data_IF_385826701340
#
_entry.id   IF_385826701340
#
_cell.length_a   1.000
_cell.length_b   1.000
_cell.length_c   1.000
_cell.angle_alpha   90.00
_cell.angle_beta   90.00
_cell.angle_gamma   90.00
#
_symmetry.space_group_name_H-M   'P 1'
#
loop_
_entity.id
_entity.type
_entity.pdbx_description
1 polymer ?
#
# COMPACT_ATOMS: atom_id res chain seq x y z
N UNK A 1 71.20 -20.48 23.59
CA UNK A 1 69.92 -20.79 24.02
C UNK A 1 69.45 -19.07 24.22
N UNK A 2 69.08 -18.30 22.74
CA UNK A 2 67.49 -17.14 23.25
C UNK A 2 66.85 -17.25 22.45
N UNK A 3 65.42 -17.25 22.59
CA UNK A 3 64.40 -17.45 21.67
C UNK A 3 63.76 -16.61 21.57
N UNK A 4 64.03 -16.20 20.25
CA UNK A 4 63.01 -14.76 19.94
C UNK A 4 61.21 -15.05 19.34
N UNK A 5 60.82 -14.79 20.59
CA UNK A 5 59.52 -14.61 20.12
C UNK A 5 58.86 -13.62 19.58
N UNK A 6 58.32 -13.83 18.55
CA UNK A 6 57.52 -13.30 17.05
C UNK A 6 56.03 -12.56 17.68
N UNK A 7 55.95 -11.55 17.83
CA UNK A 7 54.21 -11.26 18.08
C UNK A 7 53.82 -10.53 16.88
N UNK A 8 53.02 -11.42 16.82
CA UNK A 8 52.01 -11.77 15.89
C UNK A 8 51.08 -10.15 15.91
N UNK A 9 51.12 -9.12 15.64
CA UNK A 9 50.00 -8.38 15.49
C UNK A 9 48.50 -8.79 14.78
N UNK A 10 47.40 -8.77 15.26
CA UNK A 10 46.01 -9.18 14.53
C UNK A 10 45.45 -7.69 14.25
N UNK A 11 45.60 -7.59 13.23
CA UNK A 11 45.05 -5.98 12.38
C UNK A 11 43.48 -6.24 12.66
N UNK A 12 42.79 -5.66 13.59
CA UNK A 12 41.38 -5.71 13.47
C UNK A 12 40.84 -4.57 12.60
N UNK A 13 40.50 -4.68 11.44
CA UNK A 13 39.79 -4.05 10.47
C UNK A 13 38.22 -3.81 10.68
N UNK A 14 38.17 -2.96 12.05
CA UNK A 14 37.03 -2.70 11.99
C UNK A 14 36.67 -1.42 10.77
N UNK A 15 35.42 -2.27 9.86
CA UNK A 15 35.34 -1.87 8.96
C UNK A 15 34.14 -0.27 9.74
N UNK A 16 34.39 1.17 9.48
CA UNK A 16 33.41 2.13 9.54
C UNK A 16 31.97 1.32 9.65
N UNK A 17 31.02 0.93 10.23
CA UNK A 17 29.77 0.82 10.26
C UNK A 17 29.18 2.37 10.18
N UNK A 18 29.10 3.10 8.46
CA UNK A 18 28.94 4.28 8.24
C UNK A 18 27.23 4.25 8.93
N UNK A 19 27.19 5.17 9.94
CA UNK A 19 25.88 5.41 10.24
C UNK A 19 24.76 5.85 9.13
N UNK A 20 24.36 5.19 8.55
CA UNK A 20 22.85 5.51 8.05
C UNK A 20 22.12 6.10 8.36
N UNK A 21 22.07 7.85 8.09
CA UNK A 21 21.19 8.32 9.13
C UNK A 21 19.52 7.34 9.20
N UNK A 22 18.70 7.33 10.47
CA UNK A 22 17.90 6.71 10.07
C UNK A 22 17.03 7.85 9.59
N UNK A 23 16.03 7.59 8.61
CA UNK A 23 15.11 8.36 8.17
C UNK A 23 14.03 8.36 9.08
N UNK A 24 13.29 9.43 9.20
CA UNK A 24 12.04 10.07 10.29
C UNK A 24 10.77 8.46 9.60
N UNK A 25 9.96 8.45 10.47
CA UNK A 25 8.72 7.17 10.06
C UNK A 25 8.11 8.26 9.71
N UNK A 26 6.67 7.50 9.27
CA UNK A 26 5.63 7.99 8.27
C UNK A 26 4.51 7.32 8.40
N UNK A 27 3.48 8.21 8.18
CA UNK A 27 2.03 7.73 8.22
C UNK A 27 1.49 7.85 6.50
N UNK A 28 0.23 7.58 6.55
CA UNK A 28 -0.44 7.28 5.37
C UNK A 28 -1.55 6.97 5.47
N UNK A 29 -2.66 6.92 4.53
CA UNK A 29 -3.74 6.47 4.12
C UNK A 29 -4.19 6.11 2.94
N UNK A 30 -5.67 5.69 2.73
CA UNK A 30 -6.29 4.60 1.66
C UNK A 30 -7.38 5.47 1.61
N UNK A 31 -7.32 5.38 -0.16
CA UNK A 31 -8.80 6.07 -0.66
C UNK A 31 -8.86 5.24 -1.89
N UNK A 32 -9.91 4.49 -1.92
CA UNK A 32 -10.13 3.59 -3.30
C UNK A 32 -11.27 4.19 -4.43
N UNK A 33 -11.70 5.46 -4.20
CA UNK A 33 -12.43 5.94 -5.14
C UNK A 33 -12.19 7.33 -5.35
N UNK A 34 -10.73 7.64 -4.82
CA UNK A 34 -10.83 9.24 -5.19
C UNK A 34 -10.87 9.80 -6.55
N UNK A 35 -10.64 9.42 -7.71
CA UNK A 35 -10.16 9.55 -8.64
C UNK A 35 -11.94 10.34 -9.21
N UNK A 36 -13.15 8.73 -8.61
CA UNK A 36 -14.48 9.86 -9.01
C UNK A 36 -14.54 10.52 -8.42
N UNK A 37 -14.40 11.25 -7.81
CA UNK A 37 -14.67 12.75 -7.02
C UNK A 37 -14.40 14.04 -7.32
N UNK A 38 -15.64 14.70 -7.83
CA UNK A 38 -15.00 16.27 -7.80
C UNK A 38 -13.71 17.06 -7.71
N UNK A 39 -13.05 17.66 -8.74
CA UNK A 39 -11.74 18.27 -8.22
C UNK A 39 -11.43 18.96 -7.30
N UNK A 40 -12.65 19.61 -6.30
CA UNK A 40 -12.97 20.48 -5.74
C UNK A 40 -12.83 19.58 -3.93
N UNK A 41 -13.79 18.14 -4.06
CA UNK A 41 -13.41 17.61 -3.00
C UNK A 41 -12.03 16.97 -2.87
N UNK A 42 -11.38 16.36 -4.01
CA UNK A 42 -10.03 15.86 -4.06
C UNK A 42 -9.21 17.02 -3.43
N UNK A 43 -9.33 18.10 -4.45
CA UNK A 43 -7.81 19.62 -3.43
C UNK A 43 -8.34 19.72 -2.40
N UNK A 44 -9.65 19.40 -1.34
CA UNK A 44 -9.75 19.86 -0.37
C UNK A 44 -9.59 18.95 0.89
N UNK A 45 -9.65 17.46 0.56
CA UNK A 45 -9.59 16.35 0.79
C UNK A 45 -7.42 16.16 0.92
N UNK A 46 -6.96 16.48 0.11
CA UNK A 46 -5.36 16.23 -0.61
C UNK A 46 -4.79 17.12 0.49
N UNK A 47 -5.58 18.91 0.83
CA UNK A 47 -5.03 19.70 1.32
C UNK A 47 -5.16 19.46 3.16
N UNK A 48 -5.97 19.00 3.38
CA UNK A 48 -6.59 17.92 4.98
C UNK A 48 -5.13 17.14 4.97
N UNK A 49 -4.78 16.21 4.24
CA UNK A 49 -4.24 15.48 4.34
C UNK A 49 -2.78 16.23 4.74
N UNK A 50 -2.41 16.99 3.56
CA UNK A 50 -1.62 17.90 3.53
C UNK A 50 -1.23 17.59 5.14
N UNK A 51 -2.16 18.89 5.32
CA UNK A 51 -1.87 19.89 6.92
C UNK A 51 -1.73 18.76 8.09
N UNK A 52 -2.82 17.36 7.96
CA UNK A 52 -2.00 16.43 8.81
C UNK A 52 -0.88 16.03 8.85
N UNK A 53 -0.08 16.12 7.45
CA UNK A 53 1.35 15.74 7.89
C UNK A 53 1.58 14.24 6.81
N UNK A 54 0.19 13.74 6.49
CA UNK A 54 0.45 12.44 5.32
C UNK A 54 1.45 12.53 4.57
N UNK A 55 2.30 11.10 4.37
CA UNK A 55 3.25 11.43 3.31
C UNK A 55 2.92 10.59 2.30
N UNK A 56 2.03 9.77 2.65
CA UNK A 56 1.72 8.39 1.91
C UNK A 56 0.53 8.41 1.51
N UNK A 57 -0.30 8.04 -0.01
CA UNK A 57 -1.89 7.52 -0.20
C UNK A 57 -1.56 6.82 -1.18
N UNK A 58 -2.14 5.29 -0.48
CA UNK A 58 -2.84 4.08 -1.20
C UNK A 58 -3.96 4.23 -2.20
N UNK A 59 -3.61 4.38 -3.65
CA UNK A 59 -4.56 4.04 -4.56
C UNK A 59 -4.79 3.20 -5.46
N UNK A 60 -5.82 3.01 -5.95
CA UNK A 60 -6.24 1.61 -6.88
C UNK A 60 -6.38 1.74 -7.97
N UNK A 61 -6.14 1.40 -9.20
CA UNK A 61 -6.77 1.28 -10.71
C UNK A 61 -7.88 0.37 -10.72
N UNK A 62 -8.71 1.49 -10.07
CA UNK A 62 -10.65 1.20 -10.20
C UNK A 62 -11.11 1.67 -10.64
N UNK A 63 -12.25 1.09 -11.39
CA UNK A 63 -13.35 1.44 -11.93
C UNK A 63 -14.48 2.46 -10.43
N UNK A 64 -15.18 3.88 -11.04
CA UNK A 64 -15.91 4.21 -10.01
C UNK A 64 -17.07 4.70 -10.35
N UNK A 65 -18.24 4.60 -10.46
CA UNK A 65 -19.52 4.54 -11.16
C UNK A 65 -20.17 6.02 -10.82
N UNK A 66 -20.47 7.18 -11.63
CA UNK A 66 -20.78 8.58 -11.77
C UNK A 66 -22.53 8.24 -10.91
N UNK A 67 -22.72 9.12 -10.20
CA UNK A 67 -23.97 9.43 -9.41
C UNK A 67 -23.78 8.35 -8.29
N UNK A 68 -23.12 7.43 -7.98
CA UNK A 68 -23.13 6.47 -6.54
C UNK A 68 -22.90 7.57 -5.73
N UNK A 69 -22.94 6.73 -4.46
CA UNK A 69 -22.10 7.59 -3.38
C UNK A 69 -21.43 6.05 -2.46
N UNK A 70 -20.37 6.88 -2.26
CA UNK A 70 -18.85 5.73 -1.65
C UNK A 70 -18.63 6.31 -0.51
N UNK A 71 -19.14 5.96 0.57
CA UNK A 71 -18.52 6.49 2.17
C UNK A 71 -18.79 7.59 2.46
N UNK A 72 -19.69 8.24 2.02
CA UNK A 72 -20.29 9.85 2.27
C UNK A 72 -19.68 11.03 0.97
N UNK A 73 -19.26 10.37 -0.03
CA UNK A 73 -18.57 11.08 -0.98
C UNK A 73 -19.61 10.58 -2.29
N UNK A 74 -19.83 11.75 -3.27
CA UNK A 74 -20.53 11.50 -4.34
C UNK A 74 -19.58 11.40 -5.50
N UNK A 75 -20.05 10.46 -6.03
CA UNK A 75 -18.84 10.21 -7.79
C UNK A 75 -19.49 10.93 -8.45
N UNK A 76 -18.70 11.53 -9.11
CA UNK A 76 -19.15 12.30 -10.43
C UNK A 76 -18.81 12.83 -11.48
N UNK A 77 -17.48 11.35 -11.20
CA UNK A 77 -16.69 11.02 -12.57
C UNK A 77 -17.30 9.16 -13.21
N UNK A 78 -17.35 9.13 -13.96
CA UNK A 78 -17.60 7.56 -14.48
C UNK A 78 -16.20 7.50 -14.92
N UNK A 79 -15.39 6.31 -14.00
CA UNK A 79 -13.88 5.85 -14.16
C UNK A 79 -14.26 4.19 -14.68
N UNK A 80 -14.38 4.26 -15.90
CA UNK A 80 -14.13 2.79 -16.61
C UNK A 80 -13.34 1.42 -15.74
N UNK A 81 -13.68 0.18 -15.62
CA UNK A 81 -12.32 -0.42 -15.63
C UNK A 81 -11.61 -0.23 -16.83
N UNK A 82 -10.40 -0.44 -16.26
CA UNK A 82 -9.02 -0.72 -16.90
C UNK A 82 -9.06 -1.53 -17.71
N UNK A 83 -9.45 -2.75 -18.11
CA UNK A 83 -9.78 -3.45 -18.52
C UNK A 83 -10.93 -4.24 -18.45
N UNK A 84 -12.00 -4.22 -19.32
CA UNK A 84 -12.85 -5.06 -19.51
C UNK A 84 -13.28 -6.48 -20.56
N UNK A 85 -12.08 -6.32 -21.33
CA UNK A 85 -11.58 -7.39 -22.18
C UNK A 85 -9.96 -7.58 -22.08
N UNK A 86 -9.32 -8.65 -21.40
CA UNK A 86 -8.16 -8.90 -21.12
C UNK A 86 -7.13 -8.15 -22.26
N UNK A 87 -6.06 -7.75 -21.92
CA UNK A 87 -4.91 -7.51 -23.10
C UNK A 87 -5.68 -6.07 -23.86
N UNK A 88 -6.90 -5.53 -23.74
CA UNK A 88 -7.83 -4.37 -23.85
C UNK A 88 -8.01 -3.01 -23.00
N UNK A 89 -6.75 -1.95 -22.79
CA UNK A 89 -6.65 -1.00 -21.71
C UNK A 89 -7.65 0.19 -22.27
N UNK A 90 -8.15 0.74 -21.03
CA UNK A 90 -8.99 2.22 -21.03
C UNK A 90 -8.28 2.76 -20.33
N UNK A 91 -7.54 3.74 -20.92
CA UNK A 91 -6.64 4.35 -20.29
C UNK A 91 -6.92 5.61 -19.28
N UNK A 92 -8.67 6.38 -19.77
CA UNK A 92 -9.53 7.01 -18.65
C UNK A 92 -8.85 6.45 -16.93
N UNK A 93 -8.93 5.42 -16.79
CA UNK A 93 -9.16 4.93 -15.32
C UNK A 93 -7.01 5.51 -15.33
N UNK A 94 -6.16 5.15 -15.77
CA UNK A 94 -4.83 6.15 -15.64
C UNK A 94 -4.62 7.56 -15.42
N UNK A 95 -5.87 7.89 -16.58
CA UNK A 95 -5.53 9.76 -16.88
C UNK A 95 -6.09 10.39 -15.17
N UNK A 96 -7.23 9.80 -14.77
CA UNK A 96 -7.83 10.53 -13.71
C UNK A 96 -6.77 10.07 -12.35
N UNK A 97 -6.33 8.90 -12.02
CA UNK A 97 -5.24 8.33 -11.47
C UNK A 97 -4.18 9.36 -11.20
N UNK A 98 -3.49 9.73 -12.49
CA UNK A 98 -2.53 10.82 -13.15
C UNK A 98 -2.78 11.85 -12.58
N UNK A 99 -4.03 12.56 -12.76
CA UNK A 99 -4.32 13.45 -12.25
C UNK A 99 -4.16 14.01 -10.75
N UNK A 100 -4.52 12.64 -9.92
CA UNK A 100 -4.52 12.62 -8.41
C UNK A 100 -2.61 12.89 -8.07
N UNK A 101 -1.71 11.98 -9.00
CA UNK A 101 -0.58 11.93 -8.29
C UNK A 101 -0.08 13.25 -8.86
N UNK A 102 -0.45 14.21 -9.70
CA UNK A 102 0.20 15.31 -9.55
C UNK A 102 -0.63 16.22 -8.31
N UNK A 103 -1.94 15.99 -8.14
CA UNK A 103 -2.49 16.99 -6.81
C UNK A 103 -1.90 16.22 -5.38
N UNK A 104 -1.08 15.19 -5.23
CA UNK A 104 -0.35 14.90 -4.10
C UNK A 104 1.07 14.80 -4.41
N UNK A 105 1.68 15.12 -5.11
CA UNK A 105 3.12 15.06 -5.51
C UNK A 105 3.41 16.81 -5.14
N UNK A 106 2.08 17.39 -5.50
CA UNK A 106 2.60 19.16 -5.41
C UNK A 106 2.69 19.33 -4.09
N UNK A 107 1.79 18.79 -3.38
CA UNK A 107 1.98 18.35 -1.64
C UNK A 107 3.05 17.81 -1.18
N UNK A 108 3.85 17.18 -1.86
CA UNK A 108 4.64 15.85 -0.99
C UNK A 108 4.25 14.74 -0.86
N UNK A 109 3.15 14.61 -0.74
CA UNK A 109 2.16 13.18 -0.99
C UNK A 109 2.80 12.29 -2.17
N UNK A 110 3.51 11.13 -2.06
CA UNK A 110 3.74 10.09 -2.51
C UNK A 110 2.16 9.01 -2.73
N UNK A 111 2.38 8.03 -3.85
CA UNK A 111 1.18 7.45 -3.71
C UNK A 111 1.96 5.62 -4.14
N UNK A 112 0.67 5.10 -3.04
CA UNK A 112 1.11 3.19 -3.03
C UNK A 112 0.12 3.13 -4.60
N UNK A 113 0.40 2.20 -5.42
CA UNK A 113 -0.62 1.97 -6.93
C UNK A 113 -0.57 0.34 -6.51
N UNK A 114 -2.09 0.51 -6.35
CA UNK A 114 -2.54 -1.31 -6.56
C UNK A 114 -2.94 -1.12 -7.83
N UNK A 115 -2.32 -2.30 -8.64
CA UNK A 115 -2.77 -2.38 -10.20
C UNK A 115 -3.96 -3.05 -10.27
N UNK A 116 -4.37 -3.66 -9.07
CA UNK A 116 -5.54 -4.65 -9.20
C UNK A 116 -6.17 -4.64 -7.82
N UNK A 117 -7.42 -5.41 -7.70
CA UNK A 117 -7.96 -5.71 -6.21
C UNK A 117 -8.29 -7.13 -6.61
N UNK A 118 -7.78 -8.21 -5.76
CA UNK A 118 -7.67 -9.48 -5.55
C UNK A 118 -9.28 -9.86 -5.23
N UNK A 119 -10.39 -8.97 -4.85
CA UNK A 119 -11.88 -8.76 -4.33
C UNK A 119 -12.41 -8.92 -5.72
N UNK A 120 -11.82 -8.06 -6.74
CA UNK A 120 -12.45 -8.04 -7.89
C UNK A 120 -12.13 -9.23 -9.08
N UNK A 121 -11.36 -10.81 -8.43
CA UNK A 121 -11.44 -12.29 -8.32
C UNK A 121 -13.06 -12.55 -8.05
N UNK A 122 -13.37 -12.15 -7.01
CA UNK A 122 -14.54 -12.72 -6.55
C UNK A 122 -15.69 -13.08 -7.79
N UNK A 123 -17.12 -13.61 -7.30
CA UNK A 123 -18.33 -13.49 -7.85
C UNK A 123 -18.89 -12.60 -7.66
N UNK A 124 -19.06 -11.29 -6.94
CA UNK A 124 -19.74 -10.32 -6.87
C UNK A 124 -19.85 -9.38 -7.45
N UNK A 125 -20.30 -8.32 -7.06
CA UNK A 125 -20.87 -7.24 -7.90
C UNK A 125 -19.12 -6.54 -8.39
N UNK A 126 -17.94 -6.72 -7.78
CA UNK A 126 -16.66 -6.30 -8.17
C UNK A 126 -16.05 -6.96 -9.48
N UNK A 127 -16.31 -8.11 -9.61
CA UNK A 127 -16.09 -9.07 -10.71
C UNK A 127 -15.83 -8.12 -12.05
N UNK A 128 -14.56 -8.87 -12.38
CA UNK A 128 -14.11 -8.35 -13.92
C UNK A 128 -13.67 -9.28 -14.57
N UNK A 129 -13.07 -8.61 -15.80
CA UNK A 129 -12.41 -9.36 -16.77
C UNK A 129 -11.66 -10.67 -16.55
N UNK A 130 -11.11 -10.53 -15.10
CA UNK A 130 -9.78 -11.91 -14.72
C UNK A 130 -11.05 -12.34 -14.08
N UNK A 131 -12.16 -12.41 -13.21
CA UNK A 131 -13.00 -13.08 -12.07
C UNK A 131 -13.53 -14.18 -13.23
N UNK A 132 -13.97 -13.35 -14.98
CA UNK A 132 -14.46 -14.06 -15.86
C UNK A 132 -14.04 -15.16 -16.50
N UNK A 133 -12.91 -15.01 -16.89
CA UNK A 133 -11.51 -15.71 -17.09
C UNK A 133 -11.08 -17.03 -16.09
N UNK A 134 -10.43 -16.57 -15.35
CA UNK A 134 -10.07 -17.33 -14.02
C UNK A 134 -10.26 -17.37 -13.02
N UNK A 135 -11.35 -16.38 -12.40
CA UNK A 135 -11.39 -16.54 -11.05
C UNK A 135 -10.99 -16.22 -10.11
N UNK A 136 -10.64 -17.11 -8.50
CA UNK A 136 -10.06 -16.74 -7.26
C UNK A 136 -8.77 -17.99 -7.59
N UNK A 137 -8.97 -18.58 -8.30
CA UNK A 137 -7.81 -19.63 -8.31
C UNK A 137 -7.13 -19.74 -9.49
N UNK A 138 -7.64 -20.24 -10.35
CA UNK A 138 -6.95 -20.38 -12.03
C UNK A 138 -5.89 -19.06 -12.18
N UNK A 139 -6.38 -17.68 -11.99
CA UNK A 139 -5.53 -16.44 -11.66
C UNK A 139 -4.44 -16.76 -11.24
N UNK A 140 -4.25 -17.33 -9.84
CA UNK A 140 -2.93 -17.31 -9.18
C UNK A 140 -2.61 -18.90 -9.70
N UNK A 141 -2.35 -19.82 -10.44
CA UNK A 141 -1.89 -20.97 -10.75
C UNK A 141 -1.35 -21.46 -12.55
N UNK A 142 -2.22 -20.90 -13.22
CA UNK A 142 -2.43 -20.62 -14.77
C UNK A 142 -1.45 -20.08 -15.70
N UNK A 143 -0.21 -20.08 -16.37
CA UNK A 143 1.38 -19.38 -16.76
C UNK A 143 -0.04 -18.20 -18.04
N UNK A 144 -1.17 -18.72 -18.57
CA UNK A 144 -2.26 -17.61 -19.15
C UNK A 144 -2.26 -16.30 -18.78
N UNK A 145 -3.23 -16.66 -17.53
CA UNK A 145 -3.15 -15.53 -16.52
C UNK A 145 -2.42 -14.70 -15.75
N UNK A 146 -1.34 -15.53 -15.57
CA UNK A 146 0.18 -14.97 -15.33
C UNK A 146 0.94 -14.15 -16.53
N UNK A 147 0.96 -14.44 -17.66
CA UNK A 147 0.96 -13.69 -18.84
C UNK A 147 -0.07 -12.76 -19.21
N UNK A 148 -1.17 -12.68 -18.90
CA UNK A 148 -2.40 -11.37 -19.04
C UNK A 148 -1.98 -10.41 -18.28
N UNK A 149 -1.74 -10.84 -16.94
CA UNK A 149 -1.45 -10.08 -15.39
C UNK A 149 -0.11 -9.17 -15.93
N UNK A 150 0.77 -10.00 -16.04
CA UNK A 150 1.82 -9.39 -16.70
C UNK A 150 1.78 -8.18 -17.48
N UNK A 151 1.45 -8.97 -18.56
CA UNK A 151 1.06 -7.22 -19.59
C UNK A 151 0.34 -6.34 -19.08
N UNK A 152 -0.91 -6.39 -18.41
CA UNK A 152 -1.71 -5.26 -17.33
C UNK A 152 -0.98 -4.35 -16.93
N UNK A 153 0.82 -5.25 -15.95
CA UNK A 153 1.60 -3.95 -15.13
C UNK A 153 2.24 -3.62 -15.77
N UNK A 154 2.82 -4.23 -16.97
CA UNK A 154 3.74 -3.33 -18.16
C UNK A 154 2.67 -2.54 -18.67
N UNK A 155 1.37 -2.36 -19.10
CA UNK A 155 0.93 -1.29 -19.48
C UNK A 155 0.80 -0.19 -18.35
N UNK A 156 0.53 -0.43 -17.01
CA UNK A 156 0.68 0.57 -15.96
C UNK A 156 1.91 1.19 -15.48
N UNK A 157 2.78 0.36 -15.96
CA UNK A 157 4.18 1.14 -15.68
C UNK A 157 4.51 1.70 -16.57
N UNK A 158 4.12 1.39 -18.01
CA UNK A 158 4.65 2.15 -18.96
C UNK A 158 4.11 3.35 -19.60
N UNK A 159 3.04 3.42 -18.85
CA UNK A 159 1.64 4.87 -19.06
C UNK A 159 2.21 5.94 -18.73
N UNK A 160 2.67 6.61 -19.99
CA UNK A 160 2.93 8.41 -19.81
C UNK A 160 1.36 9.04 -19.46
N UNK A 161 1.37 9.18 -18.47
CA UNK A 161 0.42 10.56 -17.81
C UNK A 161 0.20 11.45 -18.57
N UNK A 162 -0.90 11.32 -18.99
CA UNK A 162 -2.01 12.70 -19.95
C UNK A 162 -1.60 14.10 -18.79
N UNK A 163 -1.88 14.34 -17.80
CA UNK A 163 -1.88 15.48 -17.09
C UNK A 163 0.09 15.73 -17.03
N UNK A 164 0.79 14.44 -16.07
CA UNK A 164 1.83 14.90 -15.27
C UNK A 164 3.17 14.42 -17.00
N UNK A 165 2.85 14.43 -17.78
CA UNK A 165 3.45 13.84 -18.91
C UNK A 165 4.60 12.97 -18.28
N UNK A 166 4.64 12.15 -17.25
CA UNK A 166 5.73 11.59 -16.98
C UNK A 166 5.14 10.04 -16.94
N UNK A 167 6.17 9.08 -17.26
CA UNK A 167 6.45 7.81 -17.14
C UNK A 167 6.50 6.87 -15.75
N UNK A 168 5.06 6.32 -15.65
CA UNK A 168 4.93 6.10 -14.02
C UNK A 168 6.18 5.18 -13.54
N UNK A 169 6.27 4.59 -14.26
CA UNK A 169 8.06 3.75 -13.78
C UNK A 169 9.28 4.19 -13.20
N UNK A 170 8.92 6.00 -14.15
CA UNK A 170 10.19 6.60 -13.92
C UNK A 170 9.95 8.38 -12.82
N UNK A 171 9.00 8.00 -11.97
CA UNK A 171 8.52 8.96 -11.24
C UNK A 171 8.36 8.67 -9.84
N UNK A 172 9.69 8.43 -9.19
CA UNK A 172 9.50 8.53 -7.66
C UNK A 172 9.53 9.57 -7.04
N UNK A 173 8.90 11.14 -7.54
CA UNK A 173 8.76 12.00 -6.44
C UNK A 173 7.04 12.23 -6.58
N UNK A 174 6.28 11.18 -7.25
CA UNK A 174 4.78 11.12 -7.39
C UNK A 174 4.31 9.75 -6.43
N UNK A 175 5.17 8.37 -6.79
CA UNK A 175 5.23 7.10 -6.52
C UNK A 175 6.09 6.82 -5.36
N UNK A 176 5.41 6.05 -4.57
CA UNK A 176 6.40 5.42 -3.34
C UNK A 176 6.69 3.83 -4.05
N UNK A 177 5.74 3.10 -4.27
CA UNK A 177 5.43 1.45 -4.82
C UNK A 177 4.46 1.52 -5.54
N UNK A 178 5.03 0.41 -6.50
CA UNK A 178 3.42 -0.39 -6.80
C UNK A 178 3.22 -1.48 -5.90
N UNK A 179 1.99 -1.97 -5.72
CA UNK A 179 1.41 -3.42 -5.15
C UNK A 179 2.00 -4.29 -6.37
N UNK A 180 2.19 -5.27 -5.50
CA UNK A 180 1.63 -7.13 -6.66
C UNK A 180 0.12 -7.14 -7.25
N UNK A 181 -0.70 -6.88 -5.96
CA UNK A 181 -2.11 -6.50 -6.20
C UNK A 181 -2.73 -6.42 -4.96
N UNK A 182 -3.92 -5.59 -5.03
CA UNK A 182 -4.55 -5.47 -2.97
C UNK A 182 -4.77 -6.84 -3.02
N UNK A 183 -4.33 -7.23 -1.57
CA UNK A 183 -5.04 -8.48 -1.09
C UNK A 183 -4.93 -9.94 -1.60
N UNK A 184 -3.57 -10.09 -2.35
CA UNK A 184 -3.64 -11.50 -2.97
C UNK A 184 -3.68 -12.44 -2.45
N UNK A 185 -4.56 -13.42 -3.15
CA UNK A 185 -4.97 -15.06 -3.20
C UNK A 185 -5.09 -15.52 -1.43
N UNK A 186 -5.72 -14.01 -0.98
CA UNK A 186 -6.88 -14.27 0.42
C UNK A 186 -8.15 -14.50 -0.01
N UNK A 187 -8.56 -14.51 -1.58
CA UNK A 187 -10.04 -15.18 -1.58
C UNK A 187 -10.21 -16.14 -2.27
N UNK A 188 -8.63 -16.71 -2.65
CA UNK A 188 -8.36 -18.42 -3.05
C UNK A 188 -8.39 -19.44 -2.23
N UNK A 189 -8.07 -20.63 -2.67
CA UNK A 189 -8.39 -21.79 -1.41
C UNK A 189 -6.96 -21.98 -0.47
N UNK A 190 -6.80 -21.06 0.12
CA UNK A 190 -6.04 -20.41 0.99
C UNK A 190 -4.42 -20.81 0.10
N UNK A 191 -3.85 -19.72 -0.51
CA UNK A 191 -3.00 -19.65 -1.38
C UNK A 191 -1.64 -19.11 -0.42
N UNK A 192 -2.12 -17.84 0.14
CA UNK A 192 -1.06 -17.71 1.10
C UNK A 192 -0.68 -18.26 2.19
N UNK A 193 -1.39 -19.03 2.76
CA UNK A 193 -1.13 -20.50 3.63
C UNK A 193 -0.51 -21.51 2.86
N UNK A 194 -0.34 -21.40 1.97
CA UNK A 194 0.55 -22.91 0.44
C UNK A 194 1.80 -22.58 0.69
N UNK A 195 1.99 -21.09 0.64
CA UNK A 195 3.16 -20.32 0.26
C UNK A 195 3.49 -20.28 -1.09
N UNK A 196 2.54 -19.76 -1.48
CA UNK A 196 2.84 -19.33 -3.51
C UNK A 196 3.16 -20.81 -4.36
N UNK A 197 2.70 -22.00 -4.32
CA UNK A 197 3.34 -22.69 -5.07
C UNK A 197 3.64 -22.58 -6.55
N UNK A 198 2.91 -21.97 -6.82
CA UNK A 198 3.10 -21.43 -8.64
C UNK A 198 4.20 -20.52 -8.82
N UNK A 199 4.79 -19.68 -7.64
CA UNK A 199 5.68 -18.50 -7.89
C UNK A 199 5.28 -17.17 -8.11
N UNK A 200 3.54 -17.10 -8.15
CA UNK A 200 2.84 -16.01 -8.61
C UNK A 200 3.48 -14.60 -8.07
N UNK A 201 4.00 -14.69 -6.82
CA UNK A 201 4.19 -13.24 -6.21
C UNK A 201 5.55 -12.88 -6.71
N UNK A 202 6.75 -13.63 -6.83
CA UNK A 202 7.89 -13.78 -7.26
C UNK A 202 8.57 -13.32 -8.66
N UNK A 203 7.41 -14.15 -9.57
CA UNK A 203 7.04 -14.28 -10.67
C UNK A 203 6.90 -12.20 -11.05
N UNK A 204 5.46 -11.84 -10.75
CA UNK A 204 5.05 -10.70 -10.92
C UNK A 204 5.89 -9.39 -10.35
N UNK A 205 6.85 -10.00 -9.47
CA UNK A 205 7.45 -8.80 -8.78
C UNK A 205 8.75 -9.13 -9.29
N UNK A 206 9.85 -9.91 -10.17
CA UNK A 206 10.51 -9.93 -11.43
C UNK A 206 10.50 -9.24 -12.19
N UNK A 207 9.12 -9.57 -12.68
CA UNK A 207 8.52 -8.93 -14.19
C UNK A 207 8.06 -7.57 -14.25
N UNK A 208 8.14 -6.54 -12.81
CA UNK A 208 7.80 -5.08 -12.46
C UNK A 208 9.31 -4.99 -12.61
N UNK A 209 10.14 -5.48 -12.13
CA UNK A 209 11.53 -5.25 -12.14
C UNK A 209 12.38 -4.77 -13.30
N UNK A 210 11.93 -5.94 -14.36
CA UNK A 210 12.26 -6.01 -15.53
C UNK A 210 11.95 -5.09 -16.57
N UNK A 211 10.89 -4.31 -15.98
CA UNK A 211 10.59 -3.53 -17.03
C UNK A 211 11.26 -1.99 -16.87
N UNK A 212 12.36 -2.10 -15.85
CA UNK A 212 13.25 -1.09 -15.68
C UNK A 212 12.64 0.18 -14.51
N UNK A 213 11.66 -0.18 -13.48
CA UNK A 213 10.99 0.21 -12.52
C UNK A 213 12.68 1.14 -11.95
N UNK A 214 12.49 2.37 -11.84
CA UNK A 214 13.10 3.22 -10.88
C UNK A 214 13.50 3.15 -9.34
N UNK A 215 14.87 2.70 -9.05
CA UNK A 215 15.29 1.91 -7.68
C UNK A 215 14.38 2.48 -6.26
N UNK A 216 14.14 3.90 -6.29
CA UNK A 216 13.80 4.35 -5.51
C UNK A 216 11.96 4.17 -5.27
N UNK A 217 11.58 3.79 -6.75
CA UNK A 217 9.99 3.19 -5.88
C UNK A 217 10.24 1.65 -5.71
N UNK A 218 9.27 1.71 -4.97
CA UNK A 218 9.12 0.40 -3.92
C UNK A 218 8.51 -0.24 -5.01
N UNK A 219 8.61 -2.31 -4.93
CA UNK A 219 8.01 -3.52 -5.14
C UNK A 219 7.15 -4.07 -4.21
N UNK A 220 6.11 -3.83 -3.76
CA UNK A 220 5.39 -3.88 -2.20
C UNK A 220 4.22 -5.14 -2.24
N UNK A 221 4.17 -5.67 -1.52
CA UNK A 221 3.22 -7.02 -1.61
C UNK A 221 2.12 -6.73 -1.41
N UNK A 222 1.64 -5.27 -1.41
CA UNK A 222 -0.15 -5.16 -1.33
C UNK A 222 -0.99 -6.09 -0.27
N UNK A 223 -0.43 -6.70 0.89
CA UNK A 223 -1.00 -7.25 1.77
C UNK A 223 -0.42 -9.06 2.05
N UNK A 224 0.09 -9.34 0.85
CA UNK A 224 0.61 -10.72 0.93
C UNK A 224 1.91 -10.69 1.70
N UNK A 225 1.70 -12.24 2.58
CA UNK A 225 2.19 -12.65 3.29
C UNK A 225 2.48 -11.74 4.51
N UNK A 226 1.29 -10.71 4.65
CA UNK A 226 1.25 -10.06 5.63
C UNK A 226 -0.08 -9.53 6.15
N UNK A 227 -1.12 -10.19 5.29
CA UNK A 227 -2.27 -10.11 6.12
C UNK A 227 -2.54 -11.31 7.26
N UNK A 228 -2.23 -10.74 8.47
CA UNK A 228 -2.65 -11.31 9.55
C UNK A 228 -4.34 -11.41 10.00
N UNK A 229 -5.26 -10.26 8.86
CA UNK A 229 -6.56 -10.82 9.03
C UNK A 229 -6.81 -12.04 8.74
N UNK A 230 -6.37 -12.06 7.40
CA UNK A 230 -6.67 -13.82 6.85
C UNK A 230 -5.92 -14.51 7.04
N UNK A 231 -4.85 -14.93 8.22
CA UNK A 231 -4.45 -15.55 8.59
C UNK A 231 -2.95 -15.65 7.78
N UNK A 232 -2.59 -15.28 6.52
CA UNK A 232 -2.00 -15.11 5.85
C UNK A 232 -0.21 -14.11 6.94
N UNK A 233 0.72 -15.10 6.76
CA UNK A 233 2.30 -14.56 7.37
C UNK A 233 3.18 -14.45 6.61
N UNK A 234 3.96 -14.11 7.10
CA UNK A 234 5.80 -13.94 5.70
C UNK A 234 5.89 -15.36 5.60
N UNK A 235 6.05 -15.58 4.19
CA UNK A 235 6.12 -16.26 3.34
C UNK A 235 7.15 -16.75 2.87
N UNK A 236 7.91 -17.56 2.48
CA UNK A 236 9.32 -17.55 1.77
C UNK A 236 9.12 -16.85 0.44
N UNK A 237 8.66 -17.49 -0.04
CA UNK A 237 7.87 -16.95 -1.91
C UNK A 237 8.30 -15.12 -1.77
N UNK A 238 7.84 -14.26 -0.68
CA UNK A 238 7.73 -12.80 -0.39
C UNK A 238 9.10 -12.59 0.22
N UNK A 239 9.63 -13.18 1.28
CA UNK A 239 10.86 -12.73 2.02
C UNK A 239 11.89 -13.23 1.56
N UNK A 240 11.96 -13.82 0.49
CA UNK A 240 13.50 -14.68 -0.32
C UNK A 240 13.39 -14.26 -1.51
N UNK A 241 12.26 -13.09 -2.34
CA UNK A 241 12.11 -12.87 -3.50
C UNK A 241 12.88 -11.76 -3.67
N UNK A 242 14.20 -11.92 -4.26
CA UNK A 242 15.08 -10.43 -4.61
C UNK A 242 14.62 -9.40 -5.37
N UNK A 243 13.54 -9.57 -6.31
CA UNK A 243 12.35 -8.11 -6.78
C UNK A 243 11.61 -7.78 -5.86
N UNK A 244 11.40 -8.48 -4.46
CA UNK A 244 10.44 -7.44 -3.80
C UNK A 244 10.83 -6.77 -2.66
N UNK A 245 10.64 -5.13 -2.80
CA UNK A 245 11.68 -4.48 -1.81
C UNK A 245 11.13 -4.12 -0.50
N UNK A 246 9.11 -4.00 -0.13
CA UNK A 246 9.17 -3.90 1.01
C UNK A 246 7.60 -5.31 1.35
N UNK A 247 7.95 -5.59 2.52
CA UNK A 247 6.33 -6.54 2.42
C UNK A 247 4.78 -5.46 3.62
N UNK A 248 3.87 -5.23 2.51
CA UNK A 248 3.04 -4.64 3.24
C UNK A 248 1.94 -5.53 4.18
N UNK A 249 1.72 -5.26 5.59
CA UNK A 249 0.80 -6.12 6.49
C UNK A 249 0.02 -5.24 6.39
N UNK A 250 -1.14 -6.06 6.11
CA UNK A 250 -2.62 -5.62 6.83
C UNK A 250 -3.38 -6.26 7.94
N UNK A 251 -4.03 -5.64 8.96
CA UNK A 251 -4.11 -6.05 9.97
C UNK A 251 -5.02 -5.26 9.69
N UNK A 252 -6.95 -5.75 10.18
CA UNK A 252 -7.82 -4.74 11.44
C UNK A 252 -8.15 -5.06 12.50
N UNK A 253 -7.45 -4.71 13.64
CA UNK A 253 -7.79 -4.73 14.76
C UNK A 253 -8.89 -4.88 15.39
N UNK A 254 -9.62 -5.90 15.94
CA UNK A 254 -10.71 -5.70 17.22
C UNK A 254 -9.95 -5.47 18.36
N UNK A 255 -9.03 -5.25 18.70
CA UNK A 255 -8.52 -5.07 20.26
C UNK A 255 -6.97 -4.50 19.42
N UNK A 256 -7.30 -2.74 19.86
CA UNK A 256 -5.93 -1.92 19.64
C UNK A 256 -4.76 -2.36 20.28
N UNK A 257 -3.24 -2.16 19.95
CA UNK A 257 -1.77 -1.74 20.71
C UNK A 257 -1.36 -2.54 21.22
N UNK A 258 -1.30 -3.47 19.84
CA UNK A 258 -0.22 -4.60 19.75
C UNK A 258 0.64 -4.71 18.47
N UNK A 259 0.86 -3.18 17.78
CA UNK A 259 1.87 -3.15 16.90
C UNK A 259 3.37 -3.13 16.96
N UNK A 260 3.55 -2.49 18.31
CA UNK A 260 5.16 -2.38 18.78
C UNK A 260 5.53 -3.78 19.09
N UNK A 261 4.97 -4.28 19.75
CA UNK A 261 5.29 -5.80 20.35
C UNK A 261 5.39 -6.58 18.86
N UNK A 262 4.73 -6.72 18.08
CA UNK A 262 4.50 -7.57 16.62
C UNK A 262 5.66 -6.53 15.75
N UNK A 263 6.41 -5.81 15.78
CA UNK A 263 7.40 -4.96 14.62
C UNK A 263 8.35 -5.83 14.58
N UNK A 264 9.23 -6.42 15.98
CA UNK A 264 10.64 -7.29 16.19
C UNK A 264 10.29 -8.47 15.11
N UNK A 265 9.38 -9.33 15.44
CA UNK A 265 9.49 -10.77 15.03
C UNK A 265 8.83 -10.20 13.17
N UNK A 266 8.30 -9.38 12.85
CA UNK A 266 8.13 -9.23 11.22
C UNK A 266 9.48 -8.56 10.57
N UNK A 267 10.14 -7.93 11.18
CA UNK A 267 11.44 -7.74 11.16
C UNK A 267 12.87 -8.32 10.78
N UNK A 268 12.70 -9.77 11.51
CA UNK A 268 13.13 -10.51 11.51
C UNK A 268 12.83 -11.34 10.69
N UNK A 269 11.52 -11.87 10.50
CA UNK A 269 11.14 -12.52 8.93
C UNK A 269 11.36 -11.92 7.73
N UNK A 270 11.72 -10.81 7.76
CA UNK A 270 11.16 -10.01 6.44
C UNK A 270 12.46 -10.19 5.60
N UNK A 271 13.51 -10.82 6.20
CA UNK A 271 14.41 -11.29 5.54
C UNK A 271 15.42 -9.83 4.71
N UNK A 272 15.05 -9.09 5.69
CA UNK A 272 16.13 -7.19 4.87
C UNK A 272 15.42 -6.80 4.47
N UNK A 273 14.07 -6.78 3.91
CA UNK A 273 13.16 -6.69 2.96
C UNK A 273 12.66 -5.11 4.18
N UNK A 274 12.04 -4.17 3.53
CA UNK A 274 11.34 -3.28 3.96
C UNK A 274 9.94 -3.94 4.70
N UNK A 275 9.89 -3.10 5.76
CA UNK A 275 8.06 -3.79 6.70
C UNK A 275 7.36 -2.69 6.58
N UNK A 276 6.14 -2.53 6.13
CA UNK A 276 5.18 -0.90 6.85
C UNK A 276 3.68 -1.87 6.91
N UNK A 277 2.57 -0.99 7.83
CA UNK A 277 1.31 -1.16 7.96
C UNK A 277 0.80 -0.92 6.57
N UNK A 278 0.45 -1.41 5.76
CA UNK A 278 -0.20 -0.72 4.73
C UNK A 278 -1.90 -1.07 4.72
N UNK A 279 -2.81 -1.36 5.78
CA UNK A 279 -3.85 -1.16 5.89
C UNK A 279 -4.13 -1.85 7.41
N UNK A 280 -4.69 -0.85 8.30
CA UNK A 280 -5.35 -1.34 9.51
C UNK A 280 -6.37 -0.43 9.73
N UNK A 281 -7.43 -1.09 10.62
CA UNK A 281 -8.39 0.16 10.74
C UNK A 281 -9.41 -0.43 12.19
N UNK A 282 -9.77 0.38 12.72
CA UNK A 282 -10.37 0.43 13.81
C UNK A 282 -12.02 0.32 14.11
N UNK A 283 -12.55 -1.13 14.30
CA UNK A 283 -13.62 -0.96 14.70
C UNK A 283 -14.77 -0.20 14.79
N UNK A 284 -15.27 0.76 14.46
CA UNK A 284 -15.94 1.94 15.39
C UNK A 284 -17.52 1.13 15.73
N UNK A 285 -17.91 0.23 15.43
CA UNK A 285 -19.15 -0.70 16.39
C UNK A 285 -18.99 -0.78 17.66
N UNK A 286 -17.11 -1.41 17.91
CA UNK A 286 -17.31 -1.69 19.57
C UNK A 286 -15.91 -1.12 20.04
N UNK A 287 -15.57 0.15 19.18
CA UNK A 287 -14.11 1.12 19.80
C UNK A 287 -15.31 2.60 20.03
N UNK A 288 -14.49 3.18 20.29
CA UNK A 288 -14.44 4.88 20.70
C UNK A 288 -13.09 5.11 19.72
N UNK A 289 -13.49 5.84 18.48
CA UNK A 289 -12.75 6.19 17.19
C UNK A 289 -11.68 7.16 17.81
N UNK A 290 -12.40 8.12 18.63
CA UNK A 290 -11.62 9.62 19.16
C UNK A 290 -10.51 9.16 20.50
N UNK A 291 -10.65 7.82 20.78
CA UNK A 291 -9.50 7.76 21.89
C UNK A 291 -8.58 6.79 21.48
N UNK A 292 -9.30 5.42 20.30
CA UNK A 292 -8.58 4.52 19.61
C UNK A 292 -7.81 5.03 18.93
N UNK A 293 -7.48 5.99 17.97
CA UNK A 293 -6.95 5.90 16.83
C UNK A 293 -5.63 6.82 17.44
N UNK A 294 -5.87 7.69 18.05
CA UNK A 294 -4.73 8.69 18.61
C UNK A 294 -3.86 7.19 19.13
N UNK A 295 -4.56 6.53 20.22
CA UNK A 295 -3.52 5.53 20.91
C UNK A 295 -2.85 4.49 19.92
N UNK A 296 -3.82 4.06 18.73
CA UNK A 296 -2.61 3.06 17.57
C UNK A 296 -1.94 3.70 17.17
N UNK A 297 -2.07 4.92 16.86
CA UNK A 297 -1.45 5.96 16.33
C UNK A 297 0.24 5.70 17.25
N UNK A 298 0.16 5.96 18.27
CA UNK A 298 1.21 6.57 19.71
C UNK A 298 1.77 4.90 19.71
N UNK A 299 0.96 3.76 19.90
CA UNK A 299 1.59 2.97 19.84
C UNK A 299 2.58 2.09 18.50
N UNK A 300 2.61 2.58 17.37
CA UNK A 300 3.07 2.23 16.03
C UNK A 300 4.31 3.24 16.29
N UNK A 301 4.14 4.84 16.65
CA UNK A 301 4.93 5.97 16.59
C UNK A 301 6.22 5.42 17.99
N UNK A 302 5.58 5.01 18.97
CA UNK A 302 6.68 4.28 19.62
C UNK A 302 7.86 3.41 19.82
N UNK A 303 7.67 2.94 17.93
CA UNK A 303 8.71 1.86 17.69
C UNK A 303 8.98 2.18 16.11
N UNK A 304 8.71 3.69 15.38
CA UNK A 304 8.79 4.07 14.47
C UNK A 304 8.86 3.41 13.25
N UNK A 305 7.17 2.20 12.95
CA UNK A 305 6.84 1.72 12.58
C UNK A 305 5.59 2.60 11.31
N UNK A 306 6.23 2.40 10.52
CA UNK A 306 5.18 3.03 9.14
C UNK A 306 3.80 2.30 8.72
N UNK A 307 3.17 3.44 8.50
CA UNK A 307 1.68 3.09 8.81
C UNK A 307 0.94 3.84 7.65
N UNK A 308 -0.66 2.94 6.99
CA UNK A 308 -1.33 3.57 6.20
C UNK A 308 -2.45 3.11 6.94
N UNK A 309 -3.45 4.30 7.55
CA UNK A 309 -4.88 3.71 7.54
C UNK A 309 -6.04 3.59 6.49
N UNK A 310 -6.29 2.57 7.13
CA UNK A 310 -7.86 2.19 6.40
C UNK A 310 -9.18 3.06 6.93
N UNK A 311 -9.89 3.71 6.91
CA UNK A 311 -9.51 4.79 5.68
C UNK A 311 -9.71 6.51 6.57
N UNK A 312 -8.71 7.01 5.94
CA UNK A 312 -9.36 8.64 6.22
C UNK A 312 -10.22 9.01 5.41
N UNK A 313 -11.30 9.59 5.28
CA UNK A 313 -12.64 9.79 4.27
C UNK A 313 -12.45 11.07 3.62
N UNK A 314 -13.24 11.76 2.95
CA UNK A 314 -13.23 12.86 2.53
C UNK A 314 -14.51 13.91 2.93
N UNK A 315 -14.45 14.53 3.82
CA UNK A 315 -15.96 14.90 4.34
C UNK A 315 -17.08 14.54 3.80
N UNK A 316 -18.02 14.73 3.95
CA UNK A 316 -19.06 14.03 3.64
C UNK A 316 -19.63 15.08 2.86
N UNK A 317 -20.14 14.77 1.26
CA UNK A 317 -20.81 15.48 0.35
C UNK A 317 -22.03 15.26 -0.56
N UNK A 318 -22.78 15.79 -1.57
CA UNK A 318 -23.92 15.46 -2.57
C UNK A 318 -24.96 15.07 -2.00
N UNK A 319 -25.22 15.18 -0.57
CA UNK A 319 -26.30 14.21 -0.06
C UNK A 319 -25.62 13.08 0.23
N UNK A 320 -24.45 12.57 0.53
CA UNK A 320 -24.16 11.18 0.39
C UNK A 320 -24.15 10.81 2.05
N UNK A 321 -25.30 10.60 2.60
CA UNK A 321 -25.14 10.14 3.84
C UNK A 321 -24.37 9.24 4.68
N UNK A 322 -23.00 9.06 5.41
CA UNK A 322 -22.51 7.93 5.75
C UNK A 322 -22.07 7.58 7.21
N UNK A 323 -22.40 6.89 8.07
CA UNK A 323 -22.08 6.48 9.41
C UNK A 323 -20.94 5.40 9.06
N UNK A 324 -19.57 5.33 8.92
CA UNK A 324 -18.73 4.19 9.17
C UNK A 324 -19.50 3.16 10.50
N UNK A 325 -19.74 3.27 11.59
CA UNK A 325 -20.64 2.73 12.56
C UNK A 325 -21.82 1.25 12.23
N UNK A 326 -22.24 1.94 10.83
CA UNK A 326 -23.33 1.37 10.20
C UNK A 326 -23.03 0.68 9.14
N UNK A 327 -21.45 0.29 8.47
CA UNK A 327 -20.94 -0.37 7.76
C UNK A 327 -20.88 -1.53 7.93
N UNK A 328 -21.52 -2.61 7.43
CA UNK A 328 -21.51 -3.99 8.03
C UNK A 328 -20.26 -4.69 7.27
N UNK A 329 -19.39 -3.90 6.63
CA UNK A 329 -18.53 -4.53 6.01
C UNK A 329 -17.18 -3.86 6.37
N UNK A 330 -17.36 -2.75 6.82
CA UNK A 330 -15.89 -1.86 6.96
C UNK A 330 -16.31 -0.63 7.33
N UNK A 331 -16.21 -0.82 8.61
CA UNK A 331 -16.73 0.36 9.68
C UNK A 331 -15.56 1.17 10.46
N UNK A 332 -14.65 0.93 9.06
CA UNK A 332 -13.11 1.64 9.97
C UNK A 332 -12.88 3.29 9.43
N UNK A 333 -13.76 3.64 8.71
CA UNK A 333 -13.75 4.78 8.29
C UNK A 333 -13.58 6.39 8.70
N UNK A 334 -12.62 7.26 9.32
CA UNK A 334 -12.53 8.60 9.78
C UNK A 334 -12.57 9.69 8.90
N UNK A 335 -13.83 10.56 8.94
CA UNK A 335 -13.58 11.67 8.07
C UNK A 335 -12.59 12.56 8.20
N UNK A 336 -12.11 12.97 7.18
CA UNK A 336 -11.26 14.16 7.63
C UNK A 336 -11.84 15.98 8.14
N UNK A 337 -11.39 16.23 9.10
CA UNK A 337 -12.83 17.34 9.86
C UNK A 337 -13.52 16.67 10.41
N UNK A 338 -13.41 15.13 10.98
CA UNK A 338 -15.15 14.73 11.40
C UNK A 338 -14.71 14.65 12.83
N UNK A 339 -13.62 15.42 13.68
CA UNK A 339 -13.62 15.64 14.85
C UNK A 339 -12.11 14.69 15.85
N UNK A 340 -11.61 13.52 14.81
CA UNK A 340 -10.88 12.53 15.12
C UNK A 340 -9.10 13.55 15.12
N UNK A 341 -8.46 13.02 16.39
CA UNK A 341 -7.55 13.76 16.34
C UNK A 341 -6.88 13.05 15.24
N UNK A 342 -6.13 13.58 14.05
CA UNK A 342 -4.77 13.28 13.59
C UNK A 342 -3.58 13.36 13.74
N UNK A 343 -2.82 14.05 14.88
CA UNK A 343 -1.87 14.39 15.81
C UNK A 343 -0.81 13.53 15.47
N UNK A 344 -1.45 12.20 15.91
CA UNK A 344 -0.78 11.01 15.52
C UNK A 344 -0.25 10.65 13.95
N UNK A 345 -0.57 10.75 13.11
CA UNK A 345 -0.10 11.34 11.69
C UNK A 345 1.26 12.12 11.74
N UNK A 346 1.22 13.24 12.21
CA UNK A 346 1.62 14.17 12.38
C UNK A 346 3.27 13.73 13.23
N UNK A 347 2.62 13.20 13.85
CA UNK A 347 4.03 12.94 15.17
C UNK A 347 4.83 11.44 14.48
N UNK A 348 4.33 11.03 13.68
CA UNK A 348 5.23 9.60 13.02
C UNK A 348 6.45 10.38 12.19
N UNK A 349 6.54 12.13 11.85
CA UNK A 349 7.35 11.94 11.29
C UNK A 349 8.81 12.71 12.13
N UNK A 350 8.23 13.02 13.25
CA UNK A 350 8.97 13.48 14.69
C UNK A 350 10.07 12.21 15.33
N UNK A 351 9.34 10.78 14.67
CA UNK A 351 9.95 10.08 15.17
C UNK A 351 11.15 9.11 14.47
N UNK A 352 12.04 8.40 14.62
CA UNK A 352 13.17 7.98 14.27
C UNK A 352 12.55 6.10 13.73
N UNK A 353 12.56 6.48 12.22
CA UNK A 353 12.03 5.00 12.20
C UNK A 353 12.55 3.47 12.07
N UNK A 354 11.64 2.79 12.25
CA UNK A 354 12.91 0.94 12.52
C UNK A 354 13.68 0.74 11.57
N UNK A 355 13.51 1.33 9.65
CA UNK A 355 14.28 0.92 8.81
C UNK A 355 14.51 2.25 8.06
N UNK A 356 15.32 2.19 7.72
CA UNK A 356 15.78 3.70 6.88
C UNK A 356 14.24 3.64 5.58
N UNK A 357 13.98 5.04 5.13
CA UNK A 357 13.05 4.95 4.16
C UNK A 357 13.83 5.94 3.06
N UNK A 358 14.76 6.93 3.34
CA UNK A 358 15.30 7.75 2.21
C UNK A 358 15.42 7.12 0.84
N UNK A 359 15.20 8.53 0.04
CA UNK A 359 14.88 8.02 -1.32
C UNK A 359 13.50 7.19 -1.85
N UNK A 360 12.95 6.87 -0.99
CA UNK A 360 11.66 6.19 -1.28
C UNK A 360 10.59 7.21 -0.92
N UNK A 361 10.81 7.18 0.47
CA UNK A 361 9.93 7.95 0.98
C UNK A 361 10.27 10.01 0.95
N UNK A 362 11.44 10.22 1.51
CA UNK A 362 12.18 11.50 1.99
C UNK A 362 13.32 11.62 0.38
#
# INVERSE_FOLDING_TARGET
>A
MKVLFSALCLALTALPQQALGASSSWAGTSNYYLQGLSDQVQDNYISSLAGANVKVVRLWVNQARKGGCEKGSQIVRDIPHLETTIGSYNKVTLDEVDKLLVKLAAKNIKAIISPHDANALGTDYRKDAYSARWGTGSFYEQQDAFNAYDARLTYILNYKGAYSGKVWKSWPQAIFSFNLQNEPMTLGSGYCNKGDPKAWACGRATHIRSQGLDSHILISTGGLGGDFSHGCTFLPAVTQCAAIDAISVHRYASVPGRWSASMPGWLSQANGKKVFLEEWGIDQRSNNIGAAFPSEMADMNSVGLPSVYWQILPAQNGGCSYDPKNDGGDPFGIFAGGGVSLAGINAATGVAAAQDWTGSVY
#
